data_IF_481806390440
#
_entry.id   IF_481806390440
#
_cell.length_a   1.000
_cell.length_b   1.000
_cell.length_c   1.000
_cell.angle_alpha   90.00
_cell.angle_beta   90.00
_cell.angle_gamma   90.00
#
_symmetry.space_group_name_H-M   'P 1'
#
loop_
_entity.id
_entity.type
_entity.pdbx_description
1 polymer ?
#
# COMPACT_ATOMS: atom_id res chain seq x y z
N UNK A 1 11.27 11.03 30.25
CA UNK A 1 11.81 11.86 28.81
C UNK A 1 10.91 12.32 28.20
N UNK A 2 10.29 13.35 29.05
CA UNK A 2 8.93 14.15 28.90
C UNK A 2 9.49 15.42 27.52
N UNK A 3 10.44 15.90 26.87
CA UNK A 3 10.87 16.74 26.37
C UNK A 3 11.02 16.68 25.09
N UNK A 4 10.91 15.17 24.59
CA UNK A 4 11.35 14.62 23.63
C UNK A 4 10.15 15.22 22.19
N UNK A 5 10.16 16.11 21.38
CA UNK A 5 9.40 16.38 20.39
C UNK A 5 9.14 16.01 18.87
N UNK A 6 10.52 15.33 18.33
CA UNK A 6 10.89 15.26 17.24
C UNK A 6 12.07 13.83 17.64
N UNK A 7 11.99 12.71 17.03
CA UNK A 7 12.92 11.49 16.26
C UNK A 7 13.07 11.31 15.13
N UNK A 8 14.25 12.03 14.48
CA UNK A 8 14.28 11.55 13.28
C UNK A 8 15.53 10.82 12.85
N UNK A 9 15.62 9.40 12.26
CA UNK A 9 16.51 8.58 12.06
C UNK A 9 16.23 8.08 10.63
N UNK A 10 15.82 8.92 10.04
CA UNK A 10 15.72 8.78 8.69
C UNK A 10 16.66 8.25 7.83
N UNK A 11 16.86 7.68 6.63
CA UNK A 11 17.71 7.30 5.60
C UNK A 11 19.18 7.05 6.41
N UNK A 12 19.00 5.76 7.41
CA UNK A 12 19.98 5.51 7.77
C UNK A 12 20.31 3.76 7.67
N UNK A 13 21.33 2.90 8.26
CA UNK A 13 21.42 1.09 7.81
C UNK A 13 21.15 0.90 8.87
N UNK A 14 19.95 1.29 10.08
CA UNK A 14 19.51 0.73 10.90
C UNK A 14 18.87 -0.49 10.64
N UNK A 15 18.85 -1.53 11.63
CA UNK A 15 18.83 -3.08 11.07
C UNK A 15 17.55 -3.85 12.24
N UNK A 16 16.51 -3.95 11.81
CA UNK A 16 15.93 -5.06 12.39
C UNK A 16 15.41 -5.77 11.87
N UNK A 17 14.95 -7.20 13.10
CA UNK A 17 14.79 -8.33 11.90
C UNK A 17 13.42 -9.04 12.99
N UNK A 18 13.54 -8.52 13.98
CA UNK A 18 12.47 -9.14 14.31
C UNK A 18 11.46 -8.08 15.66
N UNK A 19 10.70 -8.74 16.43
CA UNK A 19 10.13 -7.79 17.32
C UNK A 19 10.78 -7.13 18.63
N UNK A 20 11.76 -8.07 18.87
CA UNK A 20 12.56 -7.48 20.14
C UNK A 20 13.67 -6.61 19.58
N UNK A 21 14.08 -6.64 18.50
CA UNK A 21 14.55 -5.12 17.84
C UNK A 21 14.11 -4.30 17.46
N UNK A 22 13.09 -4.43 17.66
CA UNK A 22 11.77 -3.16 17.48
C UNK A 22 11.22 -2.38 19.21
N UNK A 23 11.60 -2.97 19.56
CA UNK A 23 11.63 -2.89 21.45
C UNK A 23 11.99 -1.11 21.90
N UNK A 24 12.81 -0.57 20.97
CA UNK A 24 12.63 0.63 21.18
C UNK A 24 11.19 1.47 20.73
N UNK A 25 11.20 1.27 19.89
CA UNK A 25 9.27 1.93 19.78
C UNK A 25 8.86 1.72 21.27
N UNK A 26 8.22 0.71 21.34
CA UNK A 26 7.51 0.50 23.20
C UNK A 26 7.81 2.02 23.67
N UNK A 27 9.88 2.14 24.17
CA UNK A 27 9.86 3.24 24.73
C UNK A 27 9.60 4.61 24.39
N UNK A 28 9.39 4.95 23.11
CA UNK A 28 8.58 5.75 22.60
C UNK A 28 6.97 6.46 23.37
N UNK A 29 6.40 5.09 23.70
CA UNK A 29 4.75 5.74 24.28
C UNK A 29 5.03 6.61 25.90
N UNK A 30 6.41 6.66 26.35
CA UNK A 30 6.82 7.58 27.41
C UNK A 30 7.10 9.23 26.89
N UNK A 31 6.70 9.45 25.64
CA UNK A 31 7.34 10.74 25.25
C UNK A 31 6.11 11.08 25.21
N UNK A 32 4.87 12.09 26.07
CA UNK A 32 3.98 12.31 25.47
C UNK A 32 3.99 13.51 24.87
N UNK A 33 5.41 14.65 24.77
CA UNK A 33 5.04 15.81 23.66
C UNK A 33 5.62 14.89 22.46
N UNK A 34 5.61 13.93 21.77
CA UNK A 34 6.16 13.74 20.78
C UNK A 34 5.04 14.33 19.47
N UNK A 35 5.65 14.65 18.78
CA UNK A 35 4.71 15.40 17.73
C UNK A 35 5.42 14.38 16.03
N UNK A 36 6.57 14.54 15.60
CA UNK A 36 7.11 13.70 15.03
C UNK A 36 8.18 12.68 15.25
N UNK A 37 7.61 11.60 14.57
CA UNK A 37 8.90 10.87 14.35
C UNK A 37 8.75 9.69 13.10
N UNK A 38 10.22 9.59 13.17
CA UNK A 38 10.68 8.90 11.47
C UNK A 38 11.80 8.00 11.24
N UNK A 39 11.33 6.87 10.89
CA UNK A 39 12.92 5.86 10.62
C UNK A 39 12.61 5.19 9.24
N UNK A 40 12.27 6.71 8.25
CA UNK A 40 12.45 6.29 6.86
C UNK A 40 13.03 5.43 6.23
N UNK A 41 13.73 5.03 5.30
CA UNK A 41 14.67 4.46 4.39
C UNK A 41 15.49 3.86 5.51
N UNK A 42 15.13 2.88 6.32
CA UNK A 42 16.24 1.81 6.78
C UNK A 42 16.22 0.40 6.41
N UNK A 43 16.89 -0.66 6.84
CA UNK A 43 16.79 -1.89 7.15
C UNK A 43 15.85 -2.54 8.40
N UNK A 44 14.67 -1.69 8.65
CA UNK A 44 13.88 -2.28 9.67
C UNK A 44 13.05 -2.98 9.54
N UNK A 45 12.93 -4.79 9.83
CA UNK A 45 11.95 -5.44 9.51
C UNK A 45 11.26 -5.99 10.53
N UNK A 46 10.08 -6.79 10.74
CA UNK A 46 9.46 -7.21 11.44
C UNK A 46 8.35 -7.00 11.67
N UNK A 47 7.45 -7.21 13.07
CA UNK A 47 6.30 -6.58 12.83
C UNK A 47 5.90 -5.83 13.95
N UNK A 48 5.05 -4.05 13.59
CA UNK A 48 5.22 -3.42 14.23
C UNK A 48 4.67 -3.52 15.44
N UNK A 49 4.93 -3.05 16.24
CA UNK A 49 4.38 -3.61 17.79
C UNK A 49 3.04 -2.30 18.10
N UNK A 50 2.09 -3.26 19.12
CA UNK A 50 1.22 -2.44 19.66
C UNK A 50 1.23 -1.34 20.08
N UNK A 51 2.00 -1.35 20.61
CA UNK A 51 1.99 0.17 21.45
C UNK A 51 2.21 1.61 20.54
N UNK A 52 2.45 1.07 19.47
CA UNK A 52 2.19 2.27 18.44
C UNK A 52 1.54 3.27 18.64
N UNK A 53 0.40 2.03 18.80
CA UNK A 53 -0.93 3.17 19.09
C UNK A 53 -1.37 3.93 20.15
N UNK A 54 0.03 3.66 21.35
CA UNK A 54 0.20 4.21 22.23
C UNK A 54 0.58 5.78 22.38
N UNK A 55 0.96 6.12 21.46
CA UNK A 55 2.01 7.13 20.82
C UNK A 55 1.37 8.69 21.54
N UNK A 56 1.88 9.44 21.68
CA UNK A 56 1.54 11.27 21.84
C UNK A 56 0.06 11.07 20.94
N UNK A 57 -0.78 11.78 21.83
CA UNK A 57 -1.81 12.32 20.81
C UNK A 57 -1.59 14.00 20.12
N UNK A 58 -0.31 14.19 20.76
CA UNK A 58 0.31 15.38 19.92
C UNK A 58 0.94 14.85 18.56
N UNK A 59 1.26 13.69 17.85
CA UNK A 59 1.43 12.81 17.02
C UNK A 59 1.57 13.81 15.90
N UNK A 60 1.96 14.20 14.59
CA UNK A 60 1.18 14.89 13.73
C UNK A 60 1.85 14.25 12.48
N UNK A 61 3.16 13.55 12.32
CA UNK A 61 3.95 13.11 11.33
C UNK A 61 4.49 11.99 12.30
N UNK A 62 4.22 10.17 11.30
CA UNK A 62 4.68 9.61 11.28
C UNK A 62 5.20 9.19 10.05
N UNK A 63 6.72 8.31 9.85
CA UNK A 63 7.40 7.73 8.51
C UNK A 63 8.08 6.55 8.96
N UNK A 64 7.93 5.69 8.38
CA UNK A 64 8.68 4.33 8.62
C UNK A 64 8.27 3.43 7.14
N UNK A 65 8.06 3.99 6.15
CA UNK A 65 8.30 3.59 4.77
C UNK A 65 9.54 3.00 4.24
N UNK A 66 9.92 2.02 3.13
CA UNK A 66 11.12 2.09 2.84
C UNK A 66 11.80 1.36 4.25
N UNK A 67 11.56 0.46 4.78
CA UNK A 67 11.67 -0.59 5.45
C UNK A 67 11.12 -2.39 4.95
N UNK A 68 12.13 -3.10 5.70
CA UNK A 68 11.03 -4.21 5.63
C UNK A 68 10.01 -4.93 6.47
N UNK A 69 9.01 -3.93 7.01
CA UNK A 69 8.07 -4.57 7.97
C UNK A 69 6.67 -5.12 7.60
N UNK A 70 7.05 -6.13 8.39
CA UNK A 70 5.13 -6.79 7.99
C UNK A 70 4.26 -7.17 8.32
N UNK A 71 3.55 -7.88 8.32
CA UNK A 71 2.09 -7.73 9.13
C UNK A 71 1.23 -6.43 8.80
N UNK A 72 0.21 -6.23 9.93
CA UNK A 72 -0.78 -5.50 9.71
C UNK A 72 -0.23 -3.60 10.48
N UNK A 73 -0.96 -2.66 9.73
CA UNK A 73 -0.80 -1.75 10.98
C UNK A 73 -1.48 -1.70 12.08
N UNK A 74 -1.13 -1.43 13.39
CA UNK A 74 -2.12 -1.74 14.94
C UNK A 74 -3.13 -1.61 15.13
N UNK A 75 -4.01 -2.35 14.94
CA UNK A 75 -5.24 -1.46 15.50
C UNK A 75 -5.18 -0.79 16.73
N UNK A 76 -5.84 0.60 16.81
CA UNK A 76 -6.00 2.03 17.36
C UNK A 76 -5.31 2.61 16.91
N UNK A 77 -4.46 2.68 15.97
CA UNK A 77 -3.74 3.47 15.53
C UNK A 77 -4.40 4.54 14.97
N UNK A 78 -6.20 4.72 14.60
CA UNK A 78 -7.11 5.87 14.81
C UNK A 78 -6.80 6.81 15.90
N UNK A 79 -6.54 6.30 17.47
CA UNK A 79 -6.55 7.17 18.55
C UNK A 79 -5.38 8.21 18.07
N UNK A 80 -4.75 7.98 17.63
CA UNK A 80 -3.16 8.96 17.02
C UNK A 80 -4.25 10.36 16.14
N UNK A 81 -5.14 11.21 17.27
CA UNK A 81 -6.05 12.00 16.88
C UNK A 81 -5.77 13.35 16.18
N UNK A 82 -4.03 13.21 16.46
CA UNK A 82 -3.46 14.71 15.59
C UNK A 82 -2.77 14.22 14.13
N UNK A 83 -2.59 12.80 13.72
CA UNK A 83 -1.70 12.25 13.02
C UNK A 83 -2.33 12.55 11.71
N UNK A 84 -1.31 13.82 11.16
CA UNK A 84 -1.73 14.34 9.44
C UNK A 84 -1.44 13.55 8.29
N UNK A 85 -0.15 12.78 8.65
CA UNK A 85 0.82 12.34 7.87
C UNK A 85 1.26 11.03 8.09
N UNK A 86 1.34 9.59 8.18
CA UNK A 86 1.56 8.54 8.48
C UNK A 86 1.88 7.97 6.94
N UNK A 87 3.01 7.45 6.67
CA UNK A 87 4.01 7.09 5.33
C UNK A 87 3.96 5.35 5.67
N UNK A 88 3.35 4.47 5.63
CA UNK A 88 3.77 3.45 5.94
C UNK A 88 4.10 2.48 4.22
N UNK A 89 3.52 2.94 3.23
CA UNK A 89 2.88 2.74 2.14
C UNK A 89 3.30 3.51 0.76
N UNK A 90 3.75 4.26 0.59
CA UNK A 90 4.13 5.83 0.07
C UNK A 90 2.67 6.26 -0.19
N UNK A 91 1.67 6.11 0.37
CA UNK A 91 0.43 6.77 0.59
C UNK A 91 -0.20 7.66 1.91
N UNK A 92 -0.84 8.47 1.86
CA UNK A 92 -1.39 9.20 3.23
C UNK A 92 -2.44 8.20 3.61
N UNK A 93 -2.49 7.99 4.66
CA UNK A 93 -4.00 7.36 5.79
C UNK A 93 -4.92 8.21 5.69
N UNK A 94 -4.90 9.33 5.75
CA UNK A 94 -6.04 10.17 5.74
C UNK A 94 -6.03 11.29 4.74
N UNK A 95 -6.16 10.25 3.02
CA UNK A 95 -6.58 11.48 2.15
C UNK A 95 -7.86 12.14 2.49
N UNK A 96 -7.79 13.48 1.96
CA UNK A 96 -8.96 13.84 2.01
C UNK A 96 -10.13 13.40 1.25
N UNK A 97 -9.79 12.64 0.59
CA UNK A 97 -10.85 11.69 -0.28
C UNK A 97 -11.53 10.90 0.58
N UNK A 98 -11.21 10.42 1.39
CA UNK A 98 -11.43 9.13 2.70
C UNK A 98 -12.63 9.77 3.59
N UNK A 99 -13.09 11.35 3.02
CA UNK A 99 -14.14 11.97 4.35
C UNK A 99 -15.12 11.85 4.09
N UNK A 100 -16.20 12.32 4.72
CA UNK A 100 -17.69 11.93 4.07
C UNK A 100 -18.42 10.58 3.99
N UNK A 101 -18.12 9.43 4.55
CA UNK A 101 -18.44 8.01 4.20
C UNK A 101 -17.63 7.71 2.15
N UNK A 102 -16.82 8.44 2.41
CA UNK A 102 -16.18 7.78 1.56
C UNK A 102 -15.11 6.22 1.67
N UNK A 103 -15.37 5.32 1.28
CA UNK A 103 -14.62 3.99 1.91
C UNK A 103 -14.28 3.92 0.41
N UNK A 104 -13.13 2.98 0.78
CA UNK A 104 -11.81 2.51 -0.10
C UNK A 104 -12.74 2.15 -1.97
N UNK A 105 -13.90 1.35 -1.62
CA UNK A 105 -14.81 0.58 -2.67
C UNK A 105 -14.99 1.80 -3.06
N UNK A 106 -15.89 2.92 -2.61
CA UNK A 106 -16.66 3.86 -3.34
C UNK A 106 -15.87 4.76 -4.07
N UNK A 107 -14.40 4.76 -3.77
CA UNK A 107 -13.40 5.70 -4.40
C UNK A 107 -13.08 4.71 -5.66
N UNK A 108 -12.44 3.58 -6.07
CA UNK A 108 -12.39 2.70 -6.72
C UNK A 108 -13.56 2.83 -7.49
N UNK A 109 -14.61 2.76 -7.26
CA UNK A 109 -15.82 2.59 -8.17
C UNK A 109 -16.09 3.85 -9.17
N UNK A 110 -16.09 4.88 -8.06
CA UNK A 110 -15.69 6.31 -8.61
C UNK A 110 -14.81 6.46 -9.85
N UNK A 111 -13.64 6.22 -9.37
CA UNK A 111 -12.69 6.09 -10.49
C UNK A 111 -12.72 5.14 -12.07
N UNK A 112 -13.61 3.89 -11.53
CA UNK A 112 -13.65 2.73 -12.73
C UNK A 112 -15.07 3.65 -13.27
N UNK A 113 -15.35 4.35 -12.43
CA UNK A 113 -16.64 4.95 -14.22
C UNK A 113 -16.44 6.68 -14.31
N UNK A 114 -15.46 6.82 -14.24
CA UNK A 114 -14.89 8.26 -14.66
C UNK A 114 -13.61 8.21 -15.28
N UNK A 115 -13.16 6.50 -15.54
CA UNK A 115 -11.79 6.45 -16.35
C UNK A 115 -10.58 7.22 -15.63
N UNK A 116 -10.98 7.14 -14.54
CA UNK A 116 -9.85 7.33 -13.26
C UNK A 116 -9.42 6.26 -12.82
N UNK A 117 -8.88 4.95 -13.33
CA UNK A 117 -8.59 3.70 -12.96
C UNK A 117 -7.28 3.97 -12.74
N UNK A 118 -6.14 4.36 -13.93
CA UNK A 118 -5.46 4.52 -13.12
C UNK A 118 -4.67 5.52 -11.77
N UNK A 119 -5.46 6.11 -11.30
CA UNK A 119 -5.09 6.64 -9.46
C UNK A 119 -4.95 5.59 -8.90
N UNK A 120 -6.20 4.31 -8.86
CA UNK A 120 -6.22 2.95 -8.31
C UNK A 120 -5.09 2.09 -8.74
N UNK A 121 -4.42 2.13 -9.89
CA UNK A 121 -3.40 0.39 -10.34
C UNK A 121 -1.75 1.44 -9.86
N UNK A 122 -1.38 0.47 -9.64
CA UNK A 122 -0.05 1.06 -9.51
C UNK A 122 1.13 1.16 -10.81
N UNK A 123 1.40 2.07 -10.85
CA UNK A 123 1.95 2.67 -11.87
C UNK A 123 3.25 1.82 -12.24
N UNK A 124 4.28 1.24 -11.04
CA UNK A 124 5.59 0.65 -11.46
C UNK A 124 5.07 -0.62 -11.67
N UNK A 125 3.89 -1.51 -11.84
CA UNK A 125 3.57 -2.81 -12.96
C UNK A 125 4.21 -2.30 -13.83
N UNK A 126 4.66 -1.30 -14.51
CA UNK A 126 4.41 -0.86 -16.41
C UNK A 126 6.31 -0.76 -16.48
N UNK A 127 6.64 -0.89 -15.23
CA UNK A 127 8.30 -0.10 -15.25
C UNK A 127 9.58 -1.33 -15.75
N UNK A 128 9.04 -2.68 -16.28
CA UNK A 128 9.65 -3.50 -16.58
C UNK A 128 9.88 -3.50 -17.99
N UNK A 129 8.76 -3.24 -19.14
CA UNK A 129 9.66 -3.18 -20.40
C UNK A 129 10.10 -1.99 -21.24
N UNK A 130 11.87 -1.98 -20.57
CA UNK A 130 12.28 -1.60 -21.57
C UNK A 130 13.95 -1.94 -21.12
N UNK A 131 14.11 -2.86 -22.84
CA UNK A 131 15.49 -2.99 -23.32
C UNK A 131 15.21 -4.31 -24.47
N UNK A 132 14.45 -3.87 -25.47
CA UNK A 132 15.56 -4.17 -26.85
C UNK A 132 14.92 -3.36 -27.99
N UNK A 133 15.68 -2.75 -28.90
CA UNK A 133 15.56 -2.31 -30.09
C UNK A 133 14.26 -2.67 -30.82
N UNK A 134 13.66 -1.36 -31.74
CA UNK A 134 12.79 -1.40 -32.92
C UNK A 134 11.61 -2.41 -32.75
N UNK A 135 10.70 -1.61 -31.93
CA UNK A 135 9.21 -1.87 -32.33
C UNK A 135 8.42 -1.12 -31.80
N UNK A 136 8.17 0.72 -32.68
CA UNK A 136 7.01 1.76 -31.75
C UNK A 136 5.88 1.42 -31.40
N UNK A 137 5.04 0.00 -32.21
CA UNK A 137 3.87 -0.41 -32.13
C UNK A 137 3.32 -1.22 -31.04
N UNK A 138 4.25 -2.69 -30.97
CA UNK A 138 4.19 -3.63 -30.52
C UNK A 138 4.18 -3.48 -28.65
N UNK A 139 5.01 -2.28 -28.29
CA UNK A 139 5.33 -1.90 -26.63
C UNK A 139 4.00 -1.24 -26.50
N UNK A 140 3.50 -0.36 -26.55
CA UNK A 140 2.02 0.16 -26.50
C UNK A 140 0.89 -0.38 -26.17
N UNK A 141 0.83 -1.70 -27.49
CA UNK A 141 -0.20 -2.64 -27.35
C UNK A 141 -0.21 -3.64 -26.62
N UNK A 142 1.08 -4.27 -25.66
CA UNK A 142 1.17 -4.63 -24.93
C UNK A 142 0.82 -4.29 -23.09
N UNK A 143 1.41 -2.81 -23.23
CA UNK A 143 0.97 -1.80 -22.01
C UNK A 143 -0.65 -1.77 -21.78
N UNK A 144 -1.27 -1.58 -23.20
CA UNK A 144 -2.40 -1.53 -23.19
C UNK A 144 -3.21 -2.46 -22.11
N UNK A 145 -2.97 -3.71 -23.26
CA UNK A 145 -3.41 -4.93 -22.64
C UNK A 145 -2.90 -5.72 -21.75
N UNK A 146 -1.92 -5.20 -20.55
CA UNK A 146 -1.53 -5.09 -19.79
C UNK A 146 -2.96 -4.65 -18.42
N UNK A 147 -2.45 -3.41 -18.85
CA UNK A 147 -3.65 -2.19 -18.30
C UNK A 147 -5.61 -3.12 -18.70
N UNK A 148 -5.88 -3.20 -19.52
CA UNK A 148 -7.02 -4.30 -19.85
C UNK A 148 -7.40 -5.05 -18.59
N UNK A 149 -5.92 -5.84 -18.45
CA UNK A 149 -6.15 -6.81 -17.56
C UNK A 149 -6.67 -6.41 -15.98
N UNK A 150 -5.56 -5.20 -15.80
CA UNK A 150 -5.62 -4.70 -14.39
C UNK A 150 -7.07 -4.28 -14.41
N UNK A 151 -7.61 -3.31 -15.32
CA UNK A 151 -8.84 -3.36 -15.17
C UNK A 151 -9.91 -4.39 -14.62
N UNK A 152 -9.94 -5.14 -15.45
CA UNK A 152 -10.43 -6.19 -14.80
C UNK A 152 -10.77 -6.86 -13.42
N UNK A 153 -9.27 -7.11 -13.38
CA UNK A 153 -8.78 -7.11 -11.74
C UNK A 153 -9.64 -6.18 -10.93
N UNK A 154 -9.39 -5.72 -11.00
CA UNK A 154 -10.35 -4.22 -10.15
C UNK A 154 -11.57 -4.55 -10.41
N UNK A 155 -12.14 -4.60 -11.43
CA UNK A 155 -13.93 -5.25 -11.42
C UNK A 155 -14.50 -6.02 -10.53
N UNK A 156 -13.61 -7.04 -10.25
CA UNK A 156 -13.53 -8.29 -9.47
C UNK A 156 -13.07 -8.22 -8.34
N UNK A 157 -12.40 -6.98 -8.06
CA UNK A 157 -12.49 -6.78 -6.51
C UNK A 157 -13.23 -6.09 -6.16
N UNK A 158 -14.20 -5.08 -7.00
CA UNK A 158 -15.37 -4.22 -6.49
C UNK A 158 -16.51 -5.33 -6.36
N UNK A 159 -16.63 -6.27 -6.86
CA UNK A 159 -17.80 -7.81 -6.95
C UNK A 159 -17.54 -8.04 -6.04
N UNK A 160 -16.23 -8.67 -5.45
CA UNK A 160 -15.99 -9.26 -4.30
C UNK A 160 -16.10 -8.69 -2.71
N UNK A 161 -16.38 -6.89 -2.91
CA UNK A 161 -16.20 -6.23 -2.17
C UNK A 161 -18.12 -5.77 -1.54
N UNK A 162 -18.80 -6.02 -2.36
CA UNK A 162 -20.23 -5.62 -1.87
C UNK A 162 -20.61 -5.76 -0.90
N UNK A 163 -21.59 -4.96 -0.52
CA UNK A 163 -21.71 -5.23 1.36
C UNK A 163 -22.59 -6.08 1.65
N UNK A 164 -23.38 -6.63 1.07
CA UNK A 164 -24.52 -7.64 1.01
C UNK A 164 -24.10 -8.90 0.62
N UNK A 165 -23.16 -9.77 1.24
CA UNK A 165 -22.97 -11.02 1.38
C UNK A 165 -23.06 -12.25 0.24
N UNK A 166 -24.89 -11.70 -0.15
CA UNK A 166 -25.80 -12.68 -0.77
C UNK A 166 -25.45 -12.23 -2.68
N UNK A 167 -24.87 -11.09 -2.84
CA UNK A 167 -24.48 -10.16 -3.86
C UNK A 167 -23.16 -10.26 -4.45
N UNK A 168 -22.37 -10.93 -3.17
CA UNK A 168 -21.09 -11.08 -3.68
C UNK A 168 -20.37 -11.96 -4.74
N UNK A 169 -19.57 -12.21 -5.71
CA UNK A 169 -18.84 -13.26 -6.34
C UNK A 169 -18.49 -14.36 -5.05
N UNK A 170 -19.10 -15.36 -5.98
CA UNK A 170 -18.44 -16.80 -5.41
C UNK A 170 -17.13 -16.98 -5.61
N UNK A 171 -16.48 -17.23 -4.55
CA UNK A 171 -14.58 -17.50 -4.45
C UNK A 171 -14.35 -18.71 -5.41
N UNK A 172 -15.76 -19.59 -5.78
CA UNK A 172 -14.76 -19.98 -6.98
C UNK A 172 -14.64 -19.77 -8.29
N UNK A 173 -15.83 -18.35 -8.31
CA UNK A 173 -15.74 -17.92 -9.58
C UNK A 173 -15.08 -16.52 -9.72
N UNK A 174 -14.39 -16.43 -8.59
CA UNK A 174 -13.43 -15.36 -8.33
C UNK A 174 -12.86 -16.03 -8.51
N UNK A 175 -11.88 -16.96 -7.82
CA UNK A 175 -10.54 -17.86 -8.64
C UNK A 175 -10.53 -18.38 -9.82
N UNK A 176 -11.64 -18.71 -10.66
CA UNK A 176 -11.54 -18.84 -11.55
C UNK A 176 -11.24 -17.90 -12.92
N UNK A 177 -11.90 -16.59 -12.51
CA UNK A 177 -11.71 -15.32 -13.04
C UNK A 177 -9.86 -14.88 -12.87
N UNK A 178 -9.25 -14.83 -11.53
CA UNK A 178 -8.34 -14.38 -11.45
C UNK A 178 -7.09 -15.20 -12.21
N UNK A 179 -6.98 -16.60 -12.26
CA UNK A 179 -6.26 -17.51 -13.16
C UNK A 179 -6.16 -16.97 -14.46
N UNK A 180 -7.79 -17.14 -14.90
CA UNK A 180 -7.66 -16.29 -16.49
C UNK A 180 -7.16 -15.19 -16.58
N UNK A 181 -6.80 -14.21 -15.68
CA UNK A 181 -6.29 -13.00 -15.88
C UNK A 181 -4.88 -12.93 -15.54
N UNK A 182 -5.08 -13.68 -14.53
CA UNK A 182 -3.12 -13.86 -14.43
C UNK A 182 -2.52 -14.87 -15.99
N UNK A 183 -2.92 -15.34 -16.44
CA UNK A 183 -2.51 -15.80 -17.48
C UNK A 183 -2.50 -15.35 -18.68
N UNK A 184 -3.67 -14.35 -19.19
CA UNK A 184 -3.49 -13.61 -20.19
C UNK A 184 -3.01 -12.45 -19.77
N UNK A 185 -2.20 -12.02 -18.62
CA UNK A 185 -1.18 -11.02 -18.54
C UNK A 185 -0.41 -11.66 -18.60
N UNK A 186 0.10 -12.61 -18.45
CA UNK A 186 1.87 -13.22 -18.73
C UNK A 186 2.05 -13.23 -19.92
N UNK A 187 0.66 -13.68 -20.71
CA UNK A 187 1.07 -13.51 -22.17
C UNK A 187 1.14 -12.81 -22.77
N UNK A 188 1.54 -11.63 -22.20
CA UNK A 188 1.88 -10.03 -22.80
C UNK A 188 3.32 -10.17 -22.52
N UNK A 189 3.63 -11.00 -21.69
CA UNK A 189 4.94 -10.72 -21.77
C UNK A 189 6.26 -11.65 -22.08
N UNK A 190 5.86 -12.76 -22.57
CA UNK A 190 6.40 -13.88 -23.12
C UNK A 190 6.63 -13.60 -24.69
N UNK A 191 7.36 -12.56 -25.01
CA UNK A 191 8.43 -12.73 -26.01
C UNK A 191 9.84 -12.88 -25.84
N UNK A 192 10.10 -14.00 -26.05
CA UNK A 192 11.63 -14.38 -26.00
C UNK A 192 12.10 -15.38 -24.39
N UNK A 193 11.71 -16.70 -24.94
CA UNK A 193 12.15 -17.80 -24.84
C UNK A 193 11.62 -19.39 -25.25
N UNK A 194 11.47 -19.57 -26.18
CA UNK A 194 11.54 -20.65 -26.95
C UNK A 194 12.26 -21.55 -27.03
N UNK A 195 12.36 -22.71 -26.34
CA UNK A 195 13.65 -23.57 -26.32
C UNK A 195 13.64 -24.22 -27.84
#
# INVERSE_FOLDING_TARGET
MNALLSLNLEMNQFQASDAKDLSFIDSLVNCSNLQSFSIYMNDLGGVLPLSLANFSKELWFLAMNYNHFSGIIPHGIENLISLKVMDFTGKRPVDERFKDGMTMRKFVEICASHDRIMEVIDQSIFSQEQEDGDTEHGDISAVRKKMECLVSVVALGLACSVESPNERLGMTDVAAQMHAFRDKFLEFGVHGVKN
#
